data_IF_356959150431
#
_entry.id   IF_356959150431
#
_cell.length_a   1.000
_cell.length_b   1.000
_cell.length_c   1.000
_cell.angle_alpha   90.00
_cell.angle_beta   90.00
_cell.angle_gamma   90.00
#
_symmetry.space_group_name_H-M   'P 1'
#
loop_
_entity.id
_entity.type
_entity.pdbx_description
1 polymer ?
#
# COMPACT_ATOMS: atom_id res chain seq x y z
N UNK A 1 5.89 -33.64 5.66
CA UNK A 1 6.22 -32.78 6.33
C UNK A 1 6.02 -31.32 5.14
N UNK A 2 4.83 -30.63 6.02
CA UNK A 2 4.72 -29.21 4.91
C UNK A 2 5.76 -28.06 5.28
N UNK A 3 6.25 -27.44 4.20
CA UNK A 3 7.14 -25.85 4.96
C UNK A 3 6.02 -24.83 4.54
N UNK A 4 6.23 -24.25 5.51
CA UNK A 4 5.25 -23.01 5.76
C UNK A 4 5.12 -21.75 4.01
N UNK A 5 6.17 -21.57 4.09
CA UNK A 5 6.44 -20.98 2.78
C UNK A 5 5.53 -21.54 1.68
N UNK A 6 5.80 -22.85 1.38
CA UNK A 6 4.58 -23.63 0.65
C UNK A 6 3.16 -23.13 1.08
N UNK A 7 2.89 -22.86 2.06
CA UNK A 7 1.58 -22.76 2.50
C UNK A 7 0.88 -21.38 1.97
N UNK A 8 2.04 -20.65 2.61
CA UNK A 8 1.45 -19.36 2.63
C UNK A 8 1.55 -18.54 0.50
N UNK A 9 2.58 -19.20 0.15
CA UNK A 9 2.95 -18.90 -1.36
C UNK A 9 1.76 -19.77 -2.11
N UNK A 10 1.45 -21.28 -1.96
CA UNK A 10 1.09 -22.08 -2.94
C UNK A 10 -0.49 -22.30 -3.04
N UNK A 11 -1.07 -22.07 -1.54
CA UNK A 11 -2.36 -22.15 -1.40
C UNK A 11 -2.95 -20.68 -2.11
N UNK A 12 -2.74 -19.56 -2.19
CA UNK A 12 -3.42 -18.59 -3.27
C UNK A 12 -3.35 -18.76 -4.38
N UNK A 13 -2.34 -19.22 -4.92
CA UNK A 13 -1.82 -20.21 -6.46
C UNK A 13 -3.25 -21.37 -6.89
N UNK A 14 -3.03 -22.10 -6.19
CA UNK A 14 -4.21 -23.05 -5.77
C UNK A 14 -5.38 -22.36 -6.23
N UNK A 15 -5.48 -21.84 -4.92
CA UNK A 15 -7.24 -21.06 -4.93
C UNK A 15 -7.53 -20.37 -5.88
N UNK A 16 -6.30 -19.77 -6.83
CA UNK A 16 -6.52 -18.66 -8.23
C UNK A 16 -7.25 -19.37 -9.15
N UNK A 17 -6.95 -20.94 -9.50
CA UNK A 17 -7.35 -21.63 -10.76
C UNK A 17 -8.82 -22.39 -10.01
N UNK A 18 -8.84 -22.41 -9.00
CA UNK A 18 -10.29 -22.58 -8.27
C UNK A 18 -11.65 -21.76 -8.59
N UNK A 19 -10.76 -20.45 -8.36
CA UNK A 19 -11.14 -18.64 -8.44
C UNK A 19 -11.84 -18.65 -10.24
N UNK A 20 -10.75 -19.02 -10.67
CA UNK A 20 -10.93 -19.02 -12.29
C UNK A 20 -11.98 -19.81 -12.81
N UNK A 21 -11.60 -21.10 -12.41
CA UNK A 21 -13.21 -22.36 -13.04
C UNK A 21 -14.42 -21.36 -12.20
N UNK A 22 -14.76 -21.12 -11.27
CA UNK A 22 -16.02 -20.54 -10.31
C UNK A 22 -16.04 -18.72 -11.12
N UNK A 23 -15.21 -18.48 -12.25
CA UNK A 23 -15.78 -17.43 -12.56
C UNK A 23 -16.89 -17.03 -12.91
N UNK A 24 -18.14 -17.72 -13.47
CA UNK A 24 -19.28 -17.29 -13.86
C UNK A 24 -20.16 -17.68 -12.45
N UNK A 25 -19.39 -17.67 -11.21
CA UNK A 25 -20.42 -17.23 -10.22
C UNK A 25 -19.51 -16.45 -8.98
N UNK A 26 -20.12 -15.33 -9.51
CA UNK A 26 -19.16 -14.73 -8.81
C UNK A 26 -19.35 -14.17 -7.31
N UNK A 27 -20.12 -14.61 -6.89
CA UNK A 27 -20.55 -15.05 -4.84
C UNK A 27 -19.54 -15.77 -4.63
N UNK A 28 -19.55 -17.09 -5.25
CA UNK A 28 -18.64 -17.99 -5.13
C UNK A 28 -17.54 -18.13 -5.10
N UNK A 29 -16.96 -16.98 -6.65
CA UNK A 29 -15.33 -16.46 -6.22
C UNK A 29 -14.91 -15.87 -5.65
N UNK A 30 -15.74 -14.99 -5.50
CA UNK A 30 -15.42 -13.69 -4.31
C UNK A 30 -14.95 -14.33 -3.04
N UNK A 31 -16.23 -15.24 -2.43
CA UNK A 31 -15.97 -16.07 -1.45
C UNK A 31 -15.12 -16.64 -1.17
N UNK A 32 -14.82 -18.02 -1.94
CA UNK A 32 -13.26 -18.74 -1.97
C UNK A 32 -12.34 -17.36 -1.96
N UNK A 33 -12.15 -16.62 -2.49
CA UNK A 33 -10.43 -15.53 -2.35
C UNK A 33 -10.96 -14.59 -1.22
N UNK A 34 -11.95 -14.46 -0.55
CA UNK A 34 -12.02 -14.05 0.23
C UNK A 34 -11.79 -14.96 1.57
N UNK A 35 -12.03 -15.70 1.24
CA UNK A 35 -11.62 -17.22 2.67
C UNK A 35 -10.28 -17.59 2.47
N UNK A 36 -10.07 -17.60 1.65
CA UNK A 36 -8.59 -18.18 1.43
C UNK A 36 -7.48 -17.16 2.35
N UNK A 37 -7.91 -15.72 1.58
CA UNK A 37 -6.76 -14.53 1.90
C UNK A 37 -7.18 -14.76 3.11
N UNK A 38 -8.44 -14.55 3.95
CA UNK A 38 -8.96 -14.32 5.79
C UNK A 38 -8.26 -15.57 6.16
N UNK A 39 -8.36 -16.70 5.74
CA UNK A 39 -7.72 -18.14 6.31
C UNK A 39 -6.34 -17.92 6.75
N UNK A 40 -5.56 -17.70 5.57
CA UNK A 40 -4.08 -17.17 5.54
C UNK A 40 -3.52 -16.53 6.35
N UNK A 41 -4.62 -14.77 6.51
CA UNK A 41 -4.22 -13.58 7.31
C UNK A 41 -4.28 -14.36 9.49
N UNK A 42 -5.36 -15.32 8.94
CA UNK A 42 -5.36 -15.64 10.43
C UNK A 42 -4.29 -16.82 10.50
N UNK A 43 -3.71 -17.55 9.84
CA UNK A 43 -2.97 -18.43 9.89
C UNK A 43 -1.25 -18.00 10.28
N UNK A 44 -1.07 -16.71 8.93
CA UNK A 44 0.20 -16.12 9.45
C UNK A 44 0.29 -14.78 10.83
N UNK A 45 -1.12 -14.52 11.35
CA UNK A 45 -1.35 -13.99 12.75
C UNK A 45 -1.18 -14.72 13.86
N UNK A 46 -1.95 -16.01 13.82
CA UNK A 46 -1.61 -17.02 15.25
C UNK A 46 -0.44 -17.95 14.89
N UNK A 47 -0.05 -18.31 13.99
CA UNK A 47 1.55 -18.87 13.90
C UNK A 47 2.62 -18.69 13.70
N UNK A 48 3.55 -18.54 14.85
CA UNK A 48 5.27 -17.89 14.47
C UNK A 48 6.06 -18.90 14.04
N UNK A 49 6.97 -18.54 13.44
CA UNK A 49 7.77 -18.80 12.44
C UNK A 49 8.34 -20.36 12.76
N UNK A 50 8.57 -20.63 14.61
CA UNK A 50 8.83 -21.39 15.09
C UNK A 50 7.78 -22.53 15.55
N UNK A 51 6.53 -22.16 15.11
CA UNK A 51 5.50 -23.62 15.31
C UNK A 51 5.64 -24.50 14.49
N UNK A 52 5.23 -25.54 14.99
CA UNK A 52 4.89 -26.74 14.31
C UNK A 52 3.58 -27.07 14.54
N UNK A 53 2.83 -26.79 13.36
CA UNK A 53 1.22 -26.98 13.44
C UNK A 53 0.70 -28.70 12.52
N UNK A 54 0.34 -29.20 12.99
CA UNK A 54 -1.16 -30.13 12.34
C UNK A 54 -1.88 -29.45 11.44
N UNK A 55 -2.39 -29.43 10.27
CA UNK A 55 -3.00 -29.21 9.58
C UNK A 55 -3.14 -30.50 8.60
N UNK A 56 -4.39 -31.06 8.38
CA UNK A 56 -5.54 -32.12 7.59
C UNK A 56 -4.50 -33.14 7.94
N UNK A 57 -3.80 -33.94 8.50
CA UNK A 57 -3.05 -34.63 8.60
C UNK A 57 -1.81 -34.31 8.32
N UNK A 58 -0.96 -33.24 7.99
CA UNK A 58 0.31 -33.01 8.20
C UNK A 58 1.00 -31.96 8.93
N UNK A 59 2.19 -32.21 9.07
CA UNK A 59 2.89 -31.29 10.31
C UNK A 59 3.54 -30.38 8.82
N UNK A 60 2.79 -29.27 9.14
CA UNK A 60 3.71 -27.83 8.98
C UNK A 60 4.34 -27.32 9.50
N UNK A 61 5.35 -27.06 9.58
CA UNK A 61 7.12 -26.11 9.93
C UNK A 61 6.95 -24.78 9.37
N UNK A 62 6.30 -24.02 9.84
CA UNK A 62 5.92 -22.31 9.70
C UNK A 62 7.83 -22.13 9.43
N UNK A 63 8.59 -22.19 9.68
CA UNK A 63 10.06 -21.55 9.60
C UNK A 63 10.99 -22.58 8.57
N UNK A 64 10.26 -23.49 8.42
CA UNK A 64 11.35 -24.48 7.05
C UNK A 64 11.54 -23.55 6.01
N UNK A 65 12.87 -23.22 5.62
CA UNK A 65 13.22 -22.58 4.27
C UNK A 65 12.82 -23.50 3.28
N UNK A 66 12.49 -23.39 1.98
CA UNK A 66 12.27 -23.62 0.91
C UNK A 66 13.54 -23.26 0.00
N UNK A 67 13.56 -24.34 -1.31
CA UNK A 67 14.49 -23.81 -2.85
C UNK A 67 13.71 -23.80 -3.38
N UNK A 68 13.37 -22.19 -4.12
CA UNK A 68 12.67 -22.73 -5.12
C UNK A 68 13.67 -21.71 -6.81
N UNK A 69 13.53 -22.25 -7.47
CA UNK A 69 14.45 -21.71 -8.66
C UNK A 69 15.74 -21.05 -8.17
N UNK A 70 16.45 -21.57 -7.23
CA UNK A 70 17.70 -21.24 -6.98
C UNK A 70 17.42 -19.98 -5.58
N UNK A 71 16.12 -19.58 -5.13
CA UNK A 71 16.07 -19.00 -4.40
C UNK A 71 15.36 -19.41 -2.55
N UNK A 72 15.69 -19.21 -1.49
CA UNK A 72 15.71 -19.63 -0.58
C UNK A 72 14.53 -18.67 -0.03
N UNK A 73 13.52 -19.00 0.21
CA UNK A 73 11.96 -19.11 0.93
C UNK A 73 11.90 -19.10 2.51
N UNK A 74 12.06 -17.95 3.05
CA UNK A 74 11.93 -18.23 4.80
C UNK A 74 11.02 -17.35 5.10
N UNK A 75 10.16 -17.96 5.98
CA UNK A 75 9.46 -17.37 6.94
C UNK A 75 9.92 -16.67 8.25
N UNK A 76 9.96 -15.14 8.38
CA UNK A 76 11.02 -14.54 9.42
C UNK A 76 9.90 -14.00 10.40
N UNK A 77 10.11 -13.78 11.57
CA UNK A 77 9.44 -13.24 11.95
C UNK A 77 8.88 -11.48 12.26
N UNK A 78 10.09 -10.77 11.52
CA UNK A 78 9.72 -9.49 10.50
C UNK A 78 8.49 -9.57 9.25
N UNK A 79 8.59 -10.80 8.48
CA UNK A 79 7.62 -10.67 7.70
C UNK A 79 6.39 -11.08 8.09
N UNK A 80 6.61 -11.39 9.11
CA UNK A 80 4.75 -12.11 9.29
C UNK A 80 3.70 -10.80 9.95
N UNK A 81 3.90 -9.52 10.53
CA UNK A 81 2.97 -8.38 10.07
C UNK A 81 2.77 -8.32 8.65
N UNK A 82 3.39 -8.19 7.53
CA UNK A 82 3.53 -7.71 6.12
C UNK A 82 2.88 -8.36 5.70
N UNK A 83 2.98 -10.30 6.14
CA UNK A 83 2.15 -11.34 5.33
C UNK A 83 0.48 -11.15 5.99
N UNK A 84 0.56 -11.19 7.08
CA UNK A 84 -1.15 -10.93 7.60
C UNK A 84 -1.88 -9.80 7.07
N UNK A 85 -1.10 -8.49 7.21
CA UNK A 85 -1.59 -7.48 6.38
C UNK A 85 -1.95 -7.55 5.14
N UNK A 86 -0.83 -7.77 4.21
CA UNK A 86 -1.34 -8.71 2.56
C UNK A 86 -2.33 -9.15 2.41
N UNK A 87 -2.57 -10.22 3.53
CA UNK A 87 -3.50 -11.08 3.16
C UNK A 87 -5.14 -10.61 3.54
N UNK A 88 -4.99 -10.09 4.60
CA UNK A 88 -5.89 -9.08 5.58
C UNK A 88 -6.76 -8.36 4.12
N UNK A 89 -5.50 -7.51 3.67
CA UNK A 89 -6.34 -6.34 2.86
C UNK A 89 -6.86 -6.97 2.08
N UNK A 90 -6.22 -8.24 0.98
CA UNK A 90 -6.73 -9.02 0.33
C UNK A 90 -8.15 -9.73 0.42
N UNK A 91 -8.48 -9.94 1.15
CA UNK A 91 -10.12 -10.47 1.97
C UNK A 91 -10.69 -9.18 1.97
N UNK A 92 -10.62 -8.49 2.64
CA UNK A 92 -11.49 -6.91 2.30
C UNK A 92 -11.67 -6.26 1.07
N UNK A 93 -10.71 -6.56 0.32
CA UNK A 93 -10.98 -5.77 -1.00
C UNK A 93 -11.78 -7.48 -2.03
N UNK A 94 -11.57 -8.32 -1.36
CA UNK A 94 -12.44 -9.52 -2.43
C UNK A 94 -13.91 -9.11 -1.80
N UNK A 95 -13.95 -9.10 -0.40
CA UNK A 95 -15.50 -8.91 0.10
C UNK A 95 -16.26 -8.08 -0.82
N UNK A 96 -15.87 -6.75 -0.65
CA UNK A 96 -16.57 -5.63 -1.18
C UNK A 96 -16.57 -5.47 -3.23
N UNK A 97 -15.74 -6.26 -3.57
CA UNK A 97 -15.21 -6.79 -5.34
C UNK A 97 -16.74 -7.20 -5.45
N UNK A 98 -16.87 -8.10 -4.77
CA UNK A 98 -18.23 -8.89 -5.32
C UNK A 98 -19.55 -8.05 -5.64
N UNK A 99 -20.18 -7.11 -4.44
CA UNK A 99 -20.95 -6.27 -4.69
C UNK A 99 -20.64 -5.13 -5.60
N UNK A 100 -19.46 -4.41 -5.97
CA UNK A 100 -19.46 -3.53 -7.40
C UNK A 100 -18.08 -4.63 -8.23
N UNK A 101 -18.62 -5.12 -9.12
CA UNK A 101 -17.34 -5.43 -10.21
C UNK A 101 -15.87 -4.99 -10.11
N UNK A 102 -14.59 -5.26 -9.85
CA UNK A 102 -13.43 -4.69 -10.78
C UNK A 102 -12.92 -5.50 -11.49
N UNK A 103 -13.55 -5.95 -12.27
CA UNK A 103 -13.13 -6.85 -13.71
C UNK A 103 -13.78 -8.19 -13.25
N UNK A 104 -13.71 -8.78 -14.22
CA UNK A 104 -13.55 -10.92 -13.94
C UNK A 104 -12.25 -11.17 -13.64
N UNK A 105 -11.41 -10.37 -13.71
CA UNK A 105 -10.15 -11.53 -13.77
C UNK A 105 -9.47 -10.71 -12.31
N UNK A 106 -10.20 -10.23 -11.41
CA UNK A 106 -9.36 -9.39 -10.41
C UNK A 106 -9.10 -10.24 -8.67
N UNK A 107 -10.30 -11.48 -8.96
CA UNK A 107 -10.27 -12.26 -7.91
C UNK A 107 -8.81 -13.35 -8.18
N UNK A 108 -9.02 -14.27 -9.25
CA UNK A 108 -8.16 -15.00 -9.38
C UNK A 108 -6.43 -14.06 -9.72
N UNK A 109 -6.08 -13.51 -10.45
CA UNK A 109 -5.03 -12.47 -10.62
C UNK A 109 -4.59 -11.92 -8.88
N UNK A 110 -5.51 -11.29 -8.27
CA UNK A 110 -5.80 -10.68 -7.41
C UNK A 110 -4.88 -12.06 -6.40
N UNK A 111 -5.50 -13.24 -6.49
CA UNK A 111 -4.53 -13.90 -5.40
C UNK A 111 -3.51 -14.51 -5.82
N UNK A 112 -2.73 -14.51 -7.34
CA UNK A 112 -1.56 -14.39 -7.48
C UNK A 112 -0.93 -13.61 -7.26
N UNK A 113 -1.01 -12.22 -7.55
CA UNK A 113 -0.34 -10.90 -7.23
C UNK A 113 0.09 -11.25 -5.42
N UNK A 114 -1.07 -11.44 -4.89
CA UNK A 114 -0.95 -11.70 -3.47
C UNK A 114 0.09 -12.75 -2.99
N UNK A 115 0.15 -13.67 -3.86
CA UNK A 115 0.97 -14.93 -3.66
C UNK A 115 2.94 -13.97 -4.20
N UNK A 116 2.72 -13.46 -5.81
CA UNK A 116 4.11 -13.01 -5.91
C UNK A 116 4.41 -11.84 -4.85
N UNK A 117 3.91 -11.13 -3.89
CA UNK A 117 3.97 -9.89 -3.24
C UNK A 117 4.71 -10.67 -1.55
N UNK A 118 3.77 -11.58 -1.11
CA UNK A 118 3.99 -12.61 -0.21
C UNK A 118 5.50 -13.29 -0.45
N UNK A 119 5.80 -13.74 -1.54
CA UNK A 119 7.26 -14.20 -2.18
C UNK A 119 8.04 -13.26 -2.25
N UNK A 120 8.21 -12.19 -2.28
CA UNK A 120 8.99 -11.16 -2.70
C UNK A 120 9.31 -10.41 -1.11
N UNK A 121 8.34 -10.91 -0.02
CA UNK A 121 8.64 -10.69 1.51
C UNK A 121 9.38 -11.59 2.22
N UNK A 122 9.75 -13.09 1.58
CA UNK A 122 10.25 -14.03 2.61
C UNK A 122 11.64 -14.28 1.62
N UNK A 123 11.48 -13.97 0.33
CA UNK A 123 12.54 -14.06 -0.24
C UNK A 123 14.46 -13.74 0.39
N UNK A 124 15.19 -14.65 0.26
CA UNK A 124 16.12 -14.91 0.58
C UNK A 124 17.32 -14.40 -0.62
N UNK A 125 18.52 -14.09 -0.74
CA UNK A 125 18.84 -12.74 -0.30
C UNK A 125 18.00 -11.77 -0.87
N UNK A 126 17.73 -10.53 -0.06
CA UNK A 126 17.03 -9.33 -0.43
C UNK A 126 17.23 -8.98 -2.18
N UNK A 127 18.33 -8.64 -2.53
CA UNK A 127 18.40 -8.06 -3.55
C UNK A 127 17.81 -8.86 -4.68
N UNK A 128 16.63 -9.69 -4.23
CA UNK A 128 16.59 -10.56 -5.29
C UNK A 128 14.63 -10.54 -5.44
N UNK A 129 14.11 -10.01 -4.25
CA UNK A 129 12.81 -8.88 -3.90
C UNK A 129 12.33 -8.55 -5.15
N UNK A 130 12.80 -7.85 -5.64
CA UNK A 130 12.67 -6.41 -6.81
C UNK A 130 13.08 -7.28 -8.11
N UNK A 131 13.55 -8.09 -7.95
CA UNK A 131 12.59 -9.33 -9.27
C UNK A 131 11.32 -9.56 -9.45
N UNK A 132 10.73 -10.09 -7.93
CA UNK A 132 9.76 -10.46 -7.65
C UNK A 132 8.22 -9.57 -8.20
N UNK A 133 8.86 -8.65 -7.72
CA UNK A 133 8.20 -7.17 -7.86
C UNK A 133 8.13 -7.06 -8.85
N UNK A 134 8.64 -7.10 -9.98
CA UNK A 134 9.05 -6.70 -11.66
C UNK A 134 7.76 -7.56 -12.20
N UNK A 135 7.68 -8.74 -11.56
CA UNK A 135 6.68 -9.81 -12.44
C UNK A 135 5.37 -9.77 -11.33
N UNK A 136 5.44 -9.36 -10.21
CA UNK A 136 3.82 -8.25 -9.74
C UNK A 136 3.41 -7.81 -10.38
N UNK A 137 4.38 -6.39 -10.82
CA UNK A 137 3.62 -5.46 -11.37
C UNK A 137 3.25 -5.66 -13.03
N UNK A 138 4.18 -6.66 -13.76
CA UNK A 138 3.47 -7.31 -15.09
C UNK A 138 2.44 -7.75 -14.77
N UNK A 139 1.92 -8.57 -14.21
CA UNK A 139 0.58 -9.13 -13.50
C UNK A 139 -0.37 -8.44 -13.39
N UNK A 140 -0.20 -6.89 -12.77
CA UNK A 140 -1.03 -6.28 -12.44
C UNK A 140 -1.66 -5.38 -13.37
N UNK A 141 -0.78 -5.26 -14.83
CA UNK A 141 -1.68 -4.50 -16.08
C UNK A 141 -2.42 -4.99 -16.44
N UNK A 142 -2.69 -6.43 -15.98
CA UNK A 142 -4.24 -6.88 -16.47
C UNK A 142 -5.41 -6.41 -15.75
N UNK A 143 -4.83 -6.21 -14.36
CA UNK A 143 -6.11 -5.96 -13.60
C UNK A 143 -6.17 -4.29 -13.05
N UNK A 144 -5.58 -3.81 -13.26
CA UNK A 144 -5.54 -2.52 -13.75
C UNK A 144 -6.17 -2.18 -15.23
N UNK A 145 -5.88 -2.65 -16.05
CA UNK A 145 -6.91 -2.49 -17.71
C UNK A 145 -8.02 -3.00 -17.65
N UNK A 146 -8.21 -4.06 -16.60
CA UNK A 146 -9.77 -4.91 -15.96
C UNK A 146 -10.76 -4.96 -17.27
N UNK A 147 -9.94 -5.21 -18.91
CA UNK A 147 -10.75 -5.62 -19.94
C UNK A 147 -11.31 -4.03 -20.50
N UNK A 148 -10.83 -3.53 -20.16
CA UNK A 148 -11.61 -2.30 -20.78
C UNK A 148 -10.74 -1.43 -21.74
N UNK A 149 -11.46 -1.00 -22.55
CA UNK A 149 -10.89 -0.39 -24.40
C UNK A 149 -11.15 1.23 -23.99
N UNK A 150 -9.24 1.33 -24.06
CA UNK A 150 -9.08 3.24 -23.12
C UNK A 150 -7.52 3.21 -23.34
N UNK A 151 -7.22 4.03 -22.50
CA UNK A 151 -5.93 4.49 -21.98
C UNK A 151 -5.16 3.21 -21.02
N UNK A 152 -3.82 2.92 -21.41
CA UNK A 152 -3.03 2.36 -21.05
C UNK A 152 -1.83 3.03 -20.39
N UNK A 153 -2.60 4.21 -20.21
CA UNK A 153 -1.03 5.02 -19.07
C UNK A 153 -1.07 4.66 -17.72
N UNK A 154 -2.27 3.51 -17.25
CA UNK A 154 -1.61 3.69 -16.08
C UNK A 154 -1.65 2.63 -15.74
N UNK A 155 -1.64 1.46 -16.06
CA UNK A 155 -1.08 0.32 -16.37
C UNK A 155 0.36 0.20 -17.32
N UNK A 156 0.88 0.95 -17.90
CA UNK A 156 2.45 1.24 -18.40
C UNK A 156 2.95 1.82 -17.40
N UNK A 157 2.83 2.94 -16.77
CA UNK A 157 3.18 3.74 -15.62
C UNK A 157 3.56 2.91 -14.52
N UNK A 158 2.92 2.10 -13.98
CA UNK A 158 2.59 0.97 -12.76
C UNK A 158 3.74 0.11 -13.19
N UNK A 159 3.86 -0.35 -14.35
CA UNK A 159 4.83 -1.01 -14.86
C UNK A 159 6.17 -0.95 -15.08
N UNK A 160 6.47 0.26 -15.42
CA UNK A 160 7.91 1.03 -15.77
C UNK A 160 9.12 0.67 -14.36
N UNK A 161 8.28 1.94 -13.59
CA UNK A 161 9.07 1.37 -11.87
C UNK A 161 9.46 0.51 -11.51
N UNK A 162 9.11 -0.41 -10.85
CA UNK A 162 9.79 -1.69 -10.11
C UNK A 162 10.86 -2.49 -11.48
N UNK A 163 9.81 -2.65 -12.61
CA UNK A 163 10.81 -2.93 -13.70
C UNK A 163 12.16 -2.07 -14.13
N UNK A 164 12.16 -0.57 -13.45
CA UNK A 164 13.19 0.32 -13.99
C UNK A 164 13.86 0.14 -12.35
N UNK A 165 13.15 -0.52 -11.85
CA UNK A 165 14.14 -0.65 -10.46
C UNK A 165 15.33 -1.99 -10.05
N UNK A 166 14.29 -2.88 -11.07
CA UNK A 166 15.17 -4.26 -10.98
C UNK A 166 16.99 -4.06 -11.30
N UNK A 167 17.34 -3.44 -12.77
CA UNK A 167 18.50 -3.49 -13.18
C UNK A 167 19.39 -2.82 -11.66
N UNK A 168 19.15 -1.55 -11.45
CA UNK A 168 19.61 -1.03 -10.12
C UNK A 168 20.11 -2.52 -8.94
N UNK A 169 19.03 -3.04 -8.53
CA UNK A 169 18.94 -4.06 -7.10
C UNK A 169 20.28 -5.23 -8.05
N UNK A 170 19.78 -5.62 -9.05
CA UNK A 170 21.04 -6.15 -10.08
C UNK A 170 22.09 -6.13 -9.95
N UNK A 171 22.65 -4.53 -10.36
CA UNK A 171 24.45 -4.07 -10.04
C UNK A 171 24.44 -4.08 -8.63
N UNK A 172 23.47 -3.61 -7.54
CA UNK A 172 23.90 -3.55 -5.98
C UNK A 172 24.43 -4.83 -5.92
N UNK A 173 23.35 -5.83 -6.20
CA UNK A 173 24.29 -7.53 -5.82
C UNK A 173 25.38 -7.81 -6.27
N UNK A 174 25.23 -7.37 -7.46
CA UNK A 174 27.04 -7.61 -8.10
C UNK A 174 27.94 -6.80 -7.24
N UNK A 175 27.97 -5.63 -6.70
CA UNK A 175 28.48 -5.04 -6.44
C UNK A 175 29.02 -5.45 -5.09
N UNK A 176 27.96 -6.01 -4.49
CA UNK A 176 27.80 -6.59 -2.80
C UNK A 176 28.80 -8.53 -2.97
N UNK A 177 28.44 -8.75 -3.61
CA UNK A 177 29.35 -10.10 -4.10
C UNK A 177 30.95 -9.76 -4.97
N UNK A 178 31.53 -8.78 -4.70
CA UNK A 178 32.80 -8.22 -4.69
C UNK A 178 33.28 -8.00 -3.15
N UNK A 179 32.54 -7.27 -1.99
CA UNK A 179 33.06 -7.44 -0.91
C UNK A 179 33.93 -8.54 -0.21
N UNK A 180 33.32 -9.19 -0.34
CA UNK A 180 34.33 -10.72 0.48
C UNK A 180 35.44 -10.54 -0.46
N UNK A 181 35.72 -10.30 -1.68
CA UNK A 181 36.49 -10.73 -2.43
C UNK A 181 37.98 -9.57 -2.06
N UNK A 182 37.64 -8.67 -1.63
CA UNK A 182 38.24 -7.59 -1.33
C UNK A 182 37.82 -6.41 -0.58
N UNK A 183 38.23 -7.12 0.87
CA UNK A 183 37.57 -6.04 2.21
C UNK A 183 37.74 -5.25 2.32
N UNK A 184 39.16 -4.70 1.93
CA UNK A 184 39.89 -3.11 2.15
C UNK A 184 39.42 -2.16 0.99
N UNK A 185 38.52 -2.72 -0.34
CA UNK A 185 38.34 -1.83 -1.33
C UNK A 185 37.10 -1.14 -0.91
N UNK A 186 36.95 -0.12 -0.59
CA UNK A 186 35.68 0.90 -0.46
C UNK A 186 34.59 0.90 -1.52
N UNK A 187 35.17 0.77 -2.84
CA UNK A 187 34.54 1.04 -3.96
C UNK A 187 33.72 0.34 -4.15
N UNK A 188 33.53 -1.21 -3.95
CA UNK A 188 31.73 -1.55 -3.63
C UNK A 188 31.05 -1.28 -2.51
N UNK A 189 31.23 -0.87 -1.91
CA UNK A 189 30.52 -0.44 -0.92
C UNK A 189 29.56 0.82 -1.40
N UNK A 190 30.32 1.67 -1.52
CA UNK A 190 30.18 2.93 -2.07
C UNK A 190 29.14 3.31 -3.59
N UNK A 191 29.64 1.53 -4.40
CA UNK A 191 28.41 1.54 -5.42
C UNK A 191 27.75 0.93 -5.11
N UNK A 192 27.40 -0.36 -4.31
CA UNK A 192 26.36 -0.69 -3.92
C UNK A 192 25.24 -0.10 -3.35
N UNK A 193 25.75 1.41 -2.41
CA UNK A 193 24.76 2.15 -1.28
C UNK A 193 23.89 3.38 -2.66
N UNK A 194 24.82 3.64 -3.51
CA UNK A 194 24.06 4.56 -4.79
C UNK A 194 23.29 3.43 -5.33
N UNK A 195 23.43 2.06 -5.81
CA UNK A 195 22.83 1.30 -6.70
C UNK A 195 21.42 1.11 -6.06
N UNK A 196 21.62 0.75 -4.75
CA UNK A 196 20.24 0.76 -3.64
C UNK A 196 19.90 2.03 -3.86
N UNK A 197 20.16 3.12 -3.30
CA UNK A 197 19.67 4.61 -2.91
C UNK A 197 18.40 4.32 -4.67
N UNK A 198 19.08 4.15 -5.85
CA UNK A 198 18.42 4.47 -6.94
C UNK A 198 17.43 3.35 -7.48
N UNK A 199 17.56 2.21 -6.83
CA UNK A 199 16.67 0.91 -6.97
C UNK A 199 15.36 1.51 -5.84
N UNK A 200 15.18 1.94 -4.73
CA UNK A 200 14.30 2.47 -4.02
C UNK A 200 13.70 3.88 -4.32
N UNK A 201 14.62 4.60 -4.96
CA UNK A 201 13.96 5.78 -5.53
C UNK A 201 12.73 5.02 -6.77
N UNK A 202 12.96 4.47 -7.38
CA UNK A 202 11.91 3.91 -8.44
C UNK A 202 10.96 3.33 -7.78
N UNK A 203 11.02 2.26 -6.74
CA UNK A 203 9.90 1.48 -6.03
C UNK A 203 9.30 2.45 -4.95
N UNK A 204 9.74 3.31 -4.01
CA UNK A 204 8.99 4.30 -3.71
C UNK A 204 7.93 4.77 -4.21
N UNK A 205 8.35 5.14 -5.83
CA UNK A 205 7.04 5.73 -6.73
C UNK A 205 6.96 7.23 -5.90
N UNK A 206 7.99 7.95 -5.21
CA UNK A 206 7.64 9.26 -4.96
C UNK A 206 8.33 10.51 -5.77
N UNK A 207 8.67 11.77 -5.18
CA UNK A 207 8.61 12.97 -6.09
C UNK A 207 10.23 12.80 -6.40
N UNK A 208 10.83 12.80 -7.99
CA UNK A 208 10.22 13.50 -8.69
C UNK A 208 9.70 11.76 -9.84
N UNK A 209 9.54 10.58 -9.25
CA UNK A 209 9.04 9.85 -10.01
C UNK A 209 7.33 8.75 -9.36
N UNK A 210 6.87 10.25 -9.26
CA UNK A 210 5.44 10.11 -8.79
C UNK A 210 4.58 9.55 -9.39
N UNK A 211 4.74 9.71 -11.05
CA UNK A 211 3.53 9.97 -12.13
C UNK A 211 2.78 8.36 -12.54
N UNK A 212 2.80 7.42 -11.56
CA UNK A 212 2.45 5.55 -11.53
C UNK A 212 1.03 5.82 -10.67
N UNK A 213 1.21 6.79 -9.49
CA UNK A 213 0.10 6.51 -8.52
C UNK A 213 -0.99 7.30 -9.00
N UNK A 214 -1.33 8.69 -9.66
CA UNK A 214 -2.76 9.47 -9.94
C UNK A 214 -2.60 8.59 -11.28
N UNK A 215 -1.65 8.05 -12.22
CA UNK A 215 -2.17 7.79 -13.68
C UNK A 215 -3.30 6.16 -12.96
N UNK A 216 -2.65 5.75 -12.04
CA UNK A 216 -3.12 3.89 -11.82
C UNK A 216 -4.48 4.70 -11.29
N UNK A 217 -4.57 5.59 -9.77
CA UNK A 217 -5.99 6.48 -9.42
C UNK A 217 -6.91 5.99 -10.33
N UNK A 218 -6.78 7.20 -11.50
CA UNK A 218 -7.58 7.79 -12.50
C UNK A 218 -8.18 6.36 -13.56
N UNK A 219 -7.25 5.34 -13.88
CA UNK A 219 -7.66 4.44 -14.85
C UNK A 219 -8.14 3.47 -14.05
N UNK A 220 -7.22 2.78 -13.13
CA UNK A 220 -7.42 1.25 -12.94
C UNK A 220 -8.83 1.36 -11.99
N UNK A 221 -9.86 0.35 -11.75
CA UNK A 221 -11.23 -0.04 -11.25
C UNK A 221 -10.23 0.36 -9.35
N UNK A 222 -11.36 1.55 -8.73
CA UNK A 222 -10.42 1.84 -7.30
C UNK A 222 -10.15 0.93 -6.44
N UNK A 223 -10.52 -0.55 -6.16
CA UNK A 223 -10.01 -1.43 -4.96
C UNK A 223 -8.99 -2.05 -5.68
N UNK A 224 -8.88 -2.83 -7.20
CA UNK A 224 -7.08 -2.52 -7.35
C UNK A 224 -6.46 -1.74 -7.20
N UNK A 225 -6.83 -0.37 -7.50
CA UNK A 225 -5.58 0.51 -6.82
C UNK A 225 -5.90 0.52 -5.66
N UNK A 226 -6.50 0.26 -4.58
CA UNK A 226 -5.85 0.18 -3.24
C UNK A 226 -4.85 -0.80 -2.84
N UNK A 227 -5.74 -1.76 -3.48
CA UNK A 227 -5.08 -2.76 -3.07
C UNK A 227 -3.45 -3.03 -3.37
N UNK A 228 -3.49 -2.51 -4.66
CA UNK A 228 -1.71 -2.37 -4.96
C UNK A 228 -1.14 -1.20 -4.49
N UNK A 229 -1.71 -0.04 -4.41
CA UNK A 229 -1.05 1.38 -3.63
C UNK A 229 -0.80 0.14 -2.18
N UNK A 230 -1.42 -0.27 -1.47
CA UNK A 230 -0.97 -0.39 0.13
C UNK A 230 0.26 -2.02 0.33
N UNK A 231 -0.58 -2.65 -0.80
CA UNK A 231 0.76 -3.97 -0.85
C UNK A 231 2.20 -3.82 -0.91
N UNK A 232 2.08 -2.80 -2.42
CA UNK A 232 3.41 -2.55 -2.77
C UNK A 232 3.79 -1.74 -1.48
N UNK A 233 3.21 -0.47 -1.19
CA UNK A 233 3.86 0.07 -0.16
C UNK A 233 4.64 -0.42 0.98
N UNK A 234 3.81 -1.62 1.53
CA UNK A 234 3.92 -2.40 2.18
C UNK A 234 5.45 -3.03 2.01
N UNK A 235 5.39 -3.62 0.94
CA UNK A 235 6.61 -4.68 0.87
C UNK A 235 7.64 -4.16 0.68
N UNK A 236 7.62 -2.55 0.03
CA UNK A 236 9.21 -1.70 -0.47
C UNK A 236 9.54 -0.95 1.21
N UNK A 237 8.69 0.00 1.96
CA UNK A 237 9.38 -0.30 3.29
C UNK A 237 9.73 -1.50 3.63
N UNK A 238 9.20 -2.64 4.00
CA UNK A 238 9.94 -3.62 4.76
C UNK A 238 11.04 -4.11 4.19
N UNK A 239 11.13 -4.58 2.76
CA UNK A 239 12.42 -4.40 1.67
C UNK A 239 13.66 -3.41 2.28
N UNK A 240 12.92 -2.08 2.26
CA UNK A 240 14.29 -0.71 2.65
C UNK A 240 14.67 -1.17 4.30
N UNK A 241 13.67 -1.33 4.96
CA UNK A 241 13.94 -1.90 6.79
C UNK A 241 14.76 -2.73 6.58
N UNK A 242 14.53 -3.91 5.53
CA UNK A 242 15.31 -5.60 5.86
C UNK A 242 16.96 -4.49 4.97
N UNK A 243 16.92 -4.42 4.13
CA UNK A 243 18.64 -3.75 3.57
C UNK A 243 19.06 -2.82 4.98
N UNK A 244 18.77 -2.66 5.08
CA UNK A 244 19.39 -1.06 6.62
C UNK A 244 19.47 -1.80 7.48
N UNK A 245 18.87 -2.99 7.72
CA UNK A 245 19.43 -3.69 9.05
C UNK A 245 20.45 -5.06 8.62
N UNK A 246 20.15 -5.81 7.45
CA UNK A 246 21.36 -6.39 6.52
C UNK A 246 22.55 -5.60 6.63
N UNK A 247 22.66 -4.61 6.14
CA UNK A 247 23.88 -3.54 5.64
C UNK A 247 23.65 -2.39 6.25
N UNK A 248 24.21 -2.46 7.98
CA UNK A 248 24.01 -0.95 8.90
C UNK A 248 25.02 -0.16 8.24
N UNK A 249 26.19 -0.99 7.50
CA UNK A 249 27.51 0.29 6.90
C UNK A 249 26.74 0.90 5.70
N UNK A 250 25.32 1.10 5.27
CA UNK A 250 24.60 1.98 4.55
C UNK A 250 24.92 3.46 4.55
N UNK A 251 24.42 3.47 5.91
CA UNK A 251 24.17 4.81 7.09
C UNK A 251 25.59 5.62 6.80
N UNK A 252 26.88 4.98 6.37
CA UNK A 252 28.04 5.61 6.63
C UNK A 252 28.45 6.21 5.22
N UNK A 253 27.58 5.68 4.14
CA UNK A 253 27.49 6.49 3.05
C UNK A 253 26.59 7.17 2.42
N UNK A 254 25.36 7.37 3.13
CA UNK A 254 23.94 7.88 2.82
C UNK A 254 23.12 8.24 3.95
N UNK A 255 23.22 9.33 4.77
CA UNK A 255 22.09 9.54 5.53
C UNK A 255 20.66 9.34 4.92
N UNK A 256 20.39 8.07 4.97
CA UNK A 256 18.81 7.62 4.76
C UNK A 256 17.82 8.38 5.32
N UNK A 257 17.87 8.68 6.47
CA UNK A 257 17.32 9.19 7.49
C UNK A 257 16.67 10.48 6.59
N UNK A 258 17.86 11.38 6.55
CA UNK A 258 17.88 13.07 6.40
C UNK A 258 17.22 12.93 4.76
N UNK A 259 17.44 11.43 3.92
CA UNK A 259 17.02 11.62 2.36
C UNK A 259 15.55 11.17 2.49
N UNK A 260 14.90 10.50 3.42
CA UNK A 260 13.83 10.06 3.26
C UNK A 260 12.65 11.14 4.11
N UNK A 261 13.16 11.70 4.92
CA UNK A 261 12.64 12.82 5.16
C UNK A 261 12.39 14.14 4.52
N UNK A 262 13.03 14.48 3.75
CA UNK A 262 13.39 15.56 2.60
C UNK A 262 12.30 15.13 1.33
N UNK A 263 13.03 13.67 0.45
CA UNK A 263 11.74 13.16 -0.46
C UNK A 263 10.23 12.95 0.47
N UNK A 264 10.05 13.07 1.49
CA UNK A 264 9.13 12.57 2.17
C UNK A 264 7.96 14.64 1.83
N UNK A 265 8.94 15.36 2.29
CA UNK A 265 8.26 16.31 3.08
C UNK A 265 8.09 17.23 1.02
N UNK A 266 8.74 16.84 0.10
CA UNK A 266 8.60 17.51 -1.22
C UNK A 266 7.70 16.57 -1.89
N UNK A 267 7.22 15.29 -1.42
CA UNK A 267 6.17 14.21 -1.86
C UNK A 267 5.10 15.03 -1.30
N UNK A 268 5.20 15.23 -0.50
CA UNK A 268 3.62 16.16 0.39
C UNK A 268 3.63 17.18 0.13
N UNK A 269 4.13 18.03 -0.07
CA UNK A 269 4.12 19.33 -0.80
C UNK A 269 3.72 19.72 -2.39
N UNK A 270 4.24 18.84 -2.73
CA UNK A 270 3.99 19.02 -4.35
C UNK A 270 3.07 17.60 -4.90
N UNK A 271 2.50 16.87 -4.28
CA UNK A 271 1.11 16.17 -4.12
C UNK A 271 0.02 16.94 -3.89
N UNK A 272 0.05 17.23 -2.67
CA UNK A 272 -1.06 18.59 -2.03
C UNK A 272 -1.09 19.73 -3.08
N UNK A 273 -0.22 20.50 -3.47
CA UNK A 273 -0.49 21.53 -4.10
C UNK A 273 -1.34 20.94 -5.73
N UNK A 274 -0.56 19.65 -6.26
CA UNK A 274 -1.43 19.32 -7.20
C UNK A 274 -2.70 18.85 -7.11
N UNK A 275 -3.35 18.32 -6.08
CA UNK A 275 -4.54 17.71 -5.31
C UNK A 275 -5.70 19.15 -5.93
N UNK A 276 -5.08 20.32 -5.56
CA UNK A 276 -6.06 21.49 -5.46
C UNK A 276 -6.63 22.02 -6.52
N UNK A 277 -5.51 21.85 -7.73
CA UNK A 277 -6.05 21.73 -9.00
C UNK A 277 -6.75 21.09 -10.08
N UNK A 278 -6.84 19.39 -9.21
CA UNK A 278 -8.17 18.38 -9.96
C UNK A 278 -9.27 18.54 -10.20
N UNK A 279 -9.92 17.83 -11.18
CA UNK A 279 -11.15 18.12 -11.50
C UNK A 279 -11.42 16.60 -11.76
N UNK A 280 -10.94 15.33 -11.40
CA UNK A 280 -11.53 14.45 -10.93
C UNK A 280 -11.17 13.63 -9.75
N UNK A 281 -12.05 12.73 -9.00
CA UNK A 281 -11.47 12.39 -7.74
C UNK A 281 -10.95 11.19 -8.14
N UNK A 282 -10.85 10.47 -8.91
CA UNK A 282 -9.57 9.47 -9.20
C UNK A 282 -8.32 10.11 -9.21
N UNK A 283 -7.75 11.09 -9.87
CA UNK A 283 -6.58 11.61 -9.82
C UNK A 283 -6.73 12.76 -8.56
N UNK A 284 -7.38 13.01 -8.15
CA UNK A 284 -7.95 13.76 -6.36
C UNK A 284 -7.21 12.67 -5.48
N UNK A 285 -8.03 11.76 -5.12
CA UNK A 285 -7.47 10.65 -4.33
C UNK A 285 -6.09 10.16 -5.04
N UNK A 286 -5.37 10.29 -6.14
CA UNK A 286 -3.81 9.60 -6.47
C UNK A 286 -3.04 10.65 -5.80
N UNK A 287 -2.86 11.60 -5.53
CA UNK A 287 -2.37 12.74 -5.33
C UNK A 287 -2.44 13.17 -3.63
N UNK A 288 -4.02 12.69 -3.12
CA UNK A 288 -4.29 12.51 -1.71
C UNK A 288 -3.41 11.47 -1.30
N UNK A 289 -3.31 10.41 -1.60
CA UNK A 289 -2.62 9.48 -1.75
C UNK A 289 -1.33 9.76 -1.78
N UNK A 290 -0.63 10.24 -2.42
CA UNK A 290 0.85 10.39 -2.53
C UNK A 290 1.61 11.50 -1.05
N UNK A 291 0.14 12.69 -1.16
CA UNK A 291 0.23 13.38 0.08
C UNK A 291 1.07 12.72 1.27
N UNK A 292 -0.17 11.95 1.82
CA UNK A 292 0.13 10.83 2.98
C UNK A 292 1.25 9.86 2.50
N UNK A 293 1.38 9.42 1.58
CA UNK A 293 2.81 8.16 1.72
C UNK A 293 4.42 9.71 1.53
N UNK A 294 4.20 11.15 1.41
CA UNK A 294 4.55 11.66 1.45
C UNK A 294 5.08 12.36 2.82
N UNK A 295 4.09 11.72 4.03
CA UNK A 295 3.92 12.38 4.82
C UNK A 295 4.34 10.66 6.18
N UNK A 296 4.25 9.80 5.55
CA UNK A 296 4.97 8.35 5.81
C UNK A 296 6.44 8.24 5.82
N UNK A 297 6.84 8.89 4.61
CA UNK A 297 8.11 8.81 4.67
C UNK A 297 9.05 9.84 5.60
N UNK A 298 8.10 10.56 5.37
CA UNK A 298 8.79 11.90 5.82
C UNK A 298 8.93 11.28 8.01
N UNK A 299 7.56 10.39 8.09
CA UNK A 299 7.75 10.04 9.46
C UNK A 299 8.90 8.92 9.67
N UNK A 300 9.00 8.22 8.92
CA UNK A 300 10.50 7.09 8.49
C UNK A 300 11.81 7.72 8.64
N UNK A 301 11.35 8.95 8.33
CA UNK A 301 12.83 9.87 7.96
C UNK A 301 13.18 10.71 9.46
N UNK A 302 12.36 10.80 10.41
CA UNK A 302 12.81 10.93 11.26
C UNK A 302 13.92 10.11 12.47
N UNK A 303 13.60 9.05 12.20
CA UNK A 303 14.85 8.11 12.57
C UNK A 303 14.12 7.45 13.78
N UNK A 304 15.20 7.43 14.51
CA UNK A 304 15.50 6.85 16.07
C UNK A 304 14.04 5.75 16.51
N UNK A 305 13.79 6.46 18.35
CA UNK A 305 12.40 5.79 18.62
C UNK A 305 11.27 6.07 18.05
N UNK A 306 11.17 7.22 17.78
CA UNK A 306 9.51 7.80 16.92
C UNK A 306 9.72 7.56 15.73
N UNK A 307 10.20 7.34 14.43
CA UNK A 307 9.91 7.39 13.20
C UNK A 307 9.59 6.35 12.73
N UNK A 308 9.74 4.78 13.25
CA UNK A 308 9.05 3.55 12.82
C UNK A 308 7.71 3.54 13.19
N UNK A 309 7.60 3.95 14.46
CA UNK A 309 6.09 3.47 15.10
C UNK A 309 5.03 4.79 14.38
N UNK A 310 5.76 5.87 14.39
CA UNK A 310 4.65 6.81 14.03
C UNK A 310 3.98 6.94 12.47
N UNK A 311 5.46 5.74 11.60
CA UNK A 311 5.12 5.67 10.49
C UNK A 311 4.58 4.05 10.43
N UNK A 312 4.75 3.33 11.66
CA UNK A 312 3.26 2.18 11.44
C UNK A 312 2.05 2.61 11.91
N UNK A 313 1.65 3.85 12.48
CA UNK A 313 0.42 4.27 12.81
C UNK A 313 -0.11 5.04 11.84
N UNK A 314 0.74 5.72 10.95
CA UNK A 314 0.23 6.40 9.58
C UNK A 314 -0.37 5.64 8.55
N UNK A 315 0.63 4.01 8.18
CA UNK A 315 0.22 3.38 7.40
C UNK A 315 -1.04 2.53 7.72
N UNK A 316 -1.58 2.34 8.98
CA UNK A 316 -2.59 1.88 9.51
C UNK A 316 -3.76 2.51 8.91
N UNK A 317 -3.74 3.99 9.76
CA UNK A 317 -4.82 5.01 8.93
C UNK A 317 -4.99 4.85 7.92
N UNK A 318 -3.58 5.20 7.14
CA UNK A 318 -3.79 5.23 5.20
C UNK A 318 -4.12 3.88 4.99
N UNK A 319 -4.20 2.84 5.62
CA UNK A 319 -5.08 1.58 4.80
C UNK A 319 -6.45 1.43 4.62
N UNK A 320 -7.01 2.20 5.81
CA UNK A 320 -8.73 2.33 6.16
C UNK A 320 -9.03 3.98 5.37
N UNK A 321 -8.10 4.88 5.68
CA UNK A 321 -8.66 5.89 4.66
C UNK A 321 -8.90 5.63 2.88
N UNK A 322 -7.40 4.56 2.23
CA UNK A 322 -7.16 4.40 1.47
C UNK A 322 -8.96 3.45 0.61
N UNK A 323 -9.18 2.54 1.41
CA UNK A 323 -10.18 1.58 1.27
C UNK A 323 -11.39 2.25 1.50
N UNK A 324 -11.50 2.99 2.21
CA UNK A 324 -13.01 3.96 2.32
C UNK A 324 -13.07 4.94 1.34
N UNK A 325 -11.90 5.66 0.81
CA UNK A 325 -12.22 6.38 -0.80
C UNK A 325 -12.37 5.26 -1.72
N UNK A 326 -11.80 3.98 -2.02
CA UNK A 326 -11.65 3.18 -3.17
C UNK A 326 -13.19 2.60 -3.36
N UNK A 327 -13.67 2.45 -1.87
CA UNK A 327 -14.88 1.92 -1.78
C UNK A 327 -15.91 2.93 -2.35
N UNK A 328 -16.20 4.26 -2.13
CA UNK A 328 -16.40 5.50 -2.20
C UNK A 328 -16.70 5.55 -3.64
N UNK A 329 -15.52 5.96 -4.62
CA UNK A 329 -14.88 6.06 -5.85
C UNK A 329 -14.88 4.71 -6.45
N UNK A 330 -15.25 3.77 -6.06
CA UNK A 330 -15.96 2.73 -6.93
C UNK A 330 -17.20 2.32 -7.29
N UNK A 331 -18.00 2.94 -6.36
CA UNK A 331 -19.70 3.33 -6.28
C UNK A 331 -20.16 4.14 -6.88
N UNK A 332 -19.11 5.18 -6.81
CA UNK A 332 -19.32 6.75 -7.79
C UNK A 332 -19.06 6.08 -9.00
N UNK A 333 -18.04 5.98 -9.63
CA UNK A 333 -17.38 5.42 -10.97
C UNK A 333 -18.85 4.47 -11.58
N UNK A 334 -19.11 2.90 -11.14
CA UNK A 334 -20.25 2.27 -11.14
C UNK A 334 -22.12 2.82 -11.12
N UNK A 335 -22.05 3.80 -10.61
CA UNK A 335 -23.75 4.30 -10.43
C UNK A 335 -23.76 5.65 -11.57
N UNK A 336 -22.54 6.48 -11.23
CA UNK A 336 -22.40 8.03 -12.04
C UNK A 336 -21.81 7.74 -13.51
N UNK A 337 -21.50 6.86 -13.65
CA UNK A 337 -20.91 6.33 -14.77
C UNK A 337 -19.28 7.73 -15.49
N UNK A 338 -18.94 7.90 -13.91
CA UNK A 338 -17.80 8.39 -14.30
C UNK A 338 -17.23 8.92 -12.98
N UNK A 339 -16.33 9.63 -12.24
CA UNK A 339 -15.91 10.55 -11.76
C UNK A 339 -15.01 11.71 -11.51
N UNK A 340 -15.44 12.35 -13.04
CA UNK A 340 -15.30 13.95 -12.93
C UNK A 340 -16.53 14.65 -11.79
N UNK A 341 -16.08 15.83 -11.82
CA UNK A 341 -16.68 16.51 -10.44
C UNK A 341 -18.07 16.81 -11.70
N UNK A 342 -17.82 17.14 -12.85
CA UNK A 342 -19.40 17.55 -13.52
C UNK A 342 -19.88 16.14 -13.69
N UNK A 343 -19.72 15.25 -13.92
CA UNK A 343 -20.43 13.96 -13.89
C UNK A 343 -20.97 12.99 -12.21
N UNK A 344 -20.15 13.58 -11.53
CA UNK A 344 -20.13 13.13 -10.42
C UNK A 344 -21.31 14.16 -9.77
N UNK A 345 -21.91 15.47 -10.29
CA UNK A 345 -22.57 16.74 -9.68
C UNK A 345 -24.32 16.08 -9.01
N UNK A 346 -24.23 16.55 -8.12
CA UNK A 346 -25.41 15.93 -7.15
C UNK A 346 -25.41 14.53 -6.79
N UNK A 347 -24.29 13.86 -6.80
CA UNK A 347 -24.30 12.51 -6.39
C UNK A 347 -25.02 12.24 -5.10
N UNK A 348 -24.22 13.03 -4.10
CA UNK A 348 -24.70 12.73 -2.56
C UNK A 348 -26.08 12.42 -2.38
N UNK A 349 -27.19 12.76 -3.31
CA UNK A 349 -28.46 12.64 -2.71
C UNK A 349 -28.68 11.07 -3.21
N UNK A 350 -28.18 10.55 -3.68
CA UNK A 350 -28.26 8.78 -4.59
C UNK A 350 -27.45 7.90 -3.69
N UNK A 351 -26.32 8.32 -3.57
CA UNK A 351 -25.22 7.75 -2.83
C UNK A 351 -24.67 8.53 -1.56
N UNK A 352 -25.25 8.81 -0.41
CA UNK A 352 -24.79 9.35 0.42
C UNK A 352 -23.71 9.03 1.26
N UNK A 353 -23.66 7.41 1.57
CA UNK A 353 -22.66 6.66 2.32
C UNK A 353 -21.32 6.39 1.55
N UNK A 354 -21.41 6.08 0.41
CA UNK A 354 -20.59 5.91 -0.78
C UNK A 354 -19.97 7.24 -1.01
N UNK A 355 -20.44 8.70 -1.18
CA UNK A 355 -20.33 9.70 -0.88
C UNK A 355 -19.50 10.21 0.36
N UNK A 356 -20.24 9.76 1.51
CA UNK A 356 -19.48 10.13 3.06
C UNK A 356 -17.82 9.04 2.88
N UNK A 357 -18.38 8.06 2.63
CA UNK A 357 -16.90 7.22 2.50
C UNK A 357 -15.87 7.98 1.58
N UNK A 358 -16.18 8.22 0.16
CA UNK A 358 -14.99 9.32 -0.63
C UNK A 358 -14.34 10.42 0.07
N UNK A 359 -15.07 10.92 0.56
CA UNK A 359 -14.59 12.18 1.31
C UNK A 359 -13.94 12.14 2.47
N UNK A 360 -14.64 10.94 3.58
CA UNK A 360 -13.65 11.09 5.00
C UNK A 360 -12.39 9.96 4.24
N UNK A 361 -12.44 9.44 3.23
CA UNK A 361 -11.42 8.46 3.44
C UNK A 361 -10.07 9.91 2.46
N UNK A 362 -10.61 10.53 1.35
CA UNK A 362 -9.56 11.59 0.87
C UNK A 362 -9.32 12.54 1.85
N UNK A 363 -10.08 13.42 2.99
CA UNK A 363 -9.27 14.24 4.18
C UNK A 363 -9.04 13.46 5.02
N UNK A 364 -8.80 12.53 4.95
CA UNK A 364 -8.39 11.46 5.98
C UNK A 364 -7.33 11.12 5.90
N UNK A 365 -6.32 11.26 4.48
CA UNK A 365 -5.14 10.80 3.94
C UNK A 365 -4.67 12.57 4.46
N UNK A 366 -5.40 13.73 4.13
CA UNK A 366 -4.63 14.99 4.61
C UNK A 366 -4.22 14.78 6.15
N UNK A 367 -5.02 14.51 6.89
CA UNK A 367 -5.12 14.24 8.50
C UNK A 367 -6.31 15.30 9.04
N UNK A 368 -7.65 15.03 8.58
CA UNK A 368 -8.38 15.93 8.73
C UNK A 368 -8.99 15.65 10.40
N UNK A 369 -9.26 16.18 11.59
CA UNK A 369 -10.01 15.73 12.47
C UNK A 369 -11.14 14.54 11.93
N UNK A 370 -11.50 13.76 13.42
CA UNK A 370 -12.52 12.93 13.08
C UNK A 370 -12.47 11.77 12.07
N UNK A 371 -10.94 11.77 11.44
CA UNK A 371 -10.98 10.46 10.74
C UNK A 371 -9.86 9.82 11.19
N UNK A 372 -9.41 8.34 10.74
CA UNK A 372 -8.37 7.78 11.62
C UNK A 372 -6.69 8.37 10.91
N UNK A 373 -7.08 8.76 9.94
CA UNK A 373 -5.55 9.77 9.79
C UNK A 373 -4.92 10.73 10.74
N UNK A 374 -5.82 11.41 11.44
CA UNK A 374 -5.28 12.77 11.80
C UNK A 374 -4.20 12.35 13.37
N UNK A 375 -4.61 11.46 14.15
CA UNK A 375 -3.47 11.49 14.90
C UNK A 375 -2.02 11.28 14.92
N UNK A 376 -2.05 10.79 13.86
CA UNK A 376 -0.67 10.57 12.71
C UNK A 376 0.17 11.91 12.35
N UNK A 377 -0.92 12.28 11.65
CA UNK A 377 -0.60 13.42 10.82
C UNK A 377 -0.46 14.75 12.14
N UNK A 378 -1.11 14.83 12.85
CA UNK A 378 -0.86 15.66 13.94
C UNK A 378 0.07 15.34 15.37
N UNK A 379 0.31 13.97 15.06
CA UNK A 379 2.34 13.85 15.82
C UNK A 379 3.18 13.83 15.15
N UNK A 380 3.18 14.15 14.04
CA UNK A 380 4.22 14.20 12.52
C UNK A 380 4.31 15.50 12.74
N UNK A 381 3.52 16.65 12.68
CA UNK A 381 3.40 18.24 12.68
C UNK A 381 3.41 19.26 13.73
N UNK A 382 3.16 18.36 15.52
CA UNK A 382 4.26 18.83 16.57
C UNK A 382 4.95 18.38 16.37
N UNK A 383 6.04 17.67 15.95
CA UNK A 383 7.28 17.13 15.89
C UNK A 383 8.07 17.69 15.02
N UNK A 384 7.72 18.41 13.93
CA UNK A 384 8.03 19.06 13.15
C UNK A 384 8.42 20.09 13.47
N UNK A 385 7.10 20.74 13.36
CA UNK A 385 6.88 22.49 14.36
C UNK A 385 8.04 22.61 15.27
N UNK A 386 8.22 22.01 16.59
CA UNK A 386 9.20 22.10 17.43
C UNK A 386 10.59 21.80 16.85
N UNK A 387 10.71 20.93 16.05
CA UNK A 387 12.34 20.59 15.59
C UNK A 387 12.99 21.24 14.78
N UNK A 388 11.85 21.56 13.33
CA UNK A 388 11.65 22.20 12.13
C UNK A 388 10.80 22.65 11.19
N UNK A 389 10.25 23.83 12.33
CA UNK A 389 9.01 24.87 11.42
C UNK A 389 8.44 24.36 9.96
N UNK A 390 9.80 25.20 9.64
CA UNK A 390 9.68 25.06 7.24
C UNK A 390 9.18 23.77 7.11
N UNK A 391 9.12 22.70 7.92
CA UNK A 391 9.03 21.53 7.46
C UNK A 391 7.59 21.20 7.86
N UNK A 392 7.19 21.76 8.97
CA UNK A 392 5.80 21.92 9.53
C UNK A 392 4.95 22.38 8.06
N UNK A 393 5.66 24.30 7.70
CA UNK A 393 5.03 24.63 7.02
C UNK A 393 4.58 24.07 5.67
N UNK A 394 5.53 23.29 4.53
CA UNK A 394 5.29 22.33 3.97
C UNK A 394 4.19 21.49 4.24
N UNK A 395 4.12 20.86 5.06
CA UNK A 395 3.19 19.73 5.16
C UNK A 395 1.49 20.50 5.64
N UNK A 396 1.68 21.27 6.03
CA UNK A 396 0.51 22.23 6.19
C UNK A 396 -0.31 22.77 4.92
N UNK A 397 0.93 23.51 3.95
CA UNK A 397 0.32 24.02 2.93
C UNK A 397 -0.18 22.60 2.07
N UNK A 398 0.74 21.60 2.09
CA UNK A 398 0.32 20.46 1.01
C UNK A 398 -1.17 19.84 1.61
N UNK A 399 -1.45 19.27 3.10
CA UNK A 399 -2.82 19.11 3.53
C UNK A 399 -3.74 20.38 3.22
N UNK A 400 -3.60 21.81 3.22
CA UNK A 400 -4.42 22.40 2.61
C UNK A 400 -4.50 22.29 1.04
N UNK A 401 -4.04 22.02 0.45
CA UNK A 401 -4.32 21.61 -1.57
C UNK A 401 -4.92 20.36 -0.89
N UNK A 402 -5.00 19.46 -0.50
CA UNK A 402 -5.67 18.13 -0.42
C UNK A 402 -7.26 18.55 -0.06
N UNK A 403 -7.26 19.39 1.06
CA UNK A 403 -8.42 19.89 1.57
C UNK A 403 -9.29 20.73 0.28
N UNK A 404 -8.72 22.16 0.07
CA UNK A 404 -8.91 22.54 -0.94
C UNK A 404 -9.24 21.27 -2.45
N UNK A 405 -9.14 20.50 -2.86
CA UNK A 405 -9.43 19.92 -3.74
C UNK A 405 -10.85 19.21 -3.12
N UNK A 406 -10.95 18.46 -2.04
CA UNK A 406 -11.83 17.38 -1.74
C UNK A 406 -13.33 18.70 -1.44
N UNK A 407 -13.16 20.21 -1.05
CA UNK A 407 -14.17 20.74 -0.97
C UNK A 407 -14.74 21.33 -2.37
N UNK A 408 -13.84 21.31 -3.71
CA UNK A 408 -14.27 21.83 -4.47
C UNK A 408 -15.31 20.28 -5.38
N UNK A 409 -14.54 18.99 -4.87
CA UNK A 409 -15.42 18.19 -5.31
C UNK A 409 -16.82 17.93 -4.37
N UNK A 410 -16.92 18.43 -2.69
CA UNK A 410 -17.96 18.04 -1.98
C UNK A 410 -19.24 19.05 -3.04
N UNK A 411 -18.89 20.45 -3.54
CA UNK A 411 -19.42 21.25 -4.28
C UNK A 411 -19.88 20.84 -5.03
N UNK A 412 -19.03 19.76 -5.91
CA UNK A 412 -19.93 19.55 -7.12
C UNK A 412 -20.67 18.11 -6.70
N UNK A 413 -20.24 17.26 -5.36
CA UNK A 413 -21.56 15.99 -5.37
C UNK A 413 -22.77 16.55 -4.45
N UNK A 414 -22.32 17.70 -4.00
CA UNK A 414 -23.84 18.15 -3.45
C UNK A 414 -24.83 19.45 -4.78
N UNK A 415 -24.05 19.62 -5.70
CA UNK A 415 -24.58 20.33 -6.86
C UNK A 415 -25.84 20.03 -7.13
N UNK A 416 -26.60 20.50 -8.44
CA UNK A 416 -27.58 19.56 -9.23
C UNK A 416 -27.42 18.38 -9.76
N UNK A 417 -28.15 17.53 -9.63
CA UNK A 417 -28.02 16.17 -10.39
C UNK A 417 -28.02 16.12 -11.83
N UNK A 418 -26.93 15.61 -12.20
CA UNK A 418 -26.33 15.25 -14.15
C UNK A 418 -26.86 14.70 -14.55
N UNK A 419 -27.11 13.38 -14.10
CA UNK A 419 -28.23 12.15 -14.64
C UNK A 419 -28.96 11.77 -13.66
N UNK A 420 -30.22 11.67 -13.93
CA UNK A 420 -30.95 11.72 -13.34
C UNK A 420 -31.65 9.77 -13.44
N UNK A 421 -30.86 9.19 -13.90
CA UNK A 421 -31.03 7.61 -13.77
C UNK A 421 -29.61 6.90 -12.57
N UNK A 422 -28.74 8.07 -12.19
CA UNK A 422 -27.91 7.07 -11.03
C UNK A 422 -28.50 6.68 -9.97
N UNK A 423 -28.45 5.27 -10.04
CA UNK A 423 -29.03 4.11 -9.52
C UNK A 423 -28.98 4.44 -7.85
N UNK A 424 -29.58 3.86 -6.40
CA UNK A 424 -29.28 4.27 -5.73
C UNK A 424 -28.29 3.21 -4.57
N UNK A 425 -27.54 3.85 -4.15
CA UNK A 425 -27.11 2.54 -3.29
C UNK A 425 -26.98 1.26 -2.39
N UNK A 426 -26.30 0.23 -3.07
CA UNK A 426 -27.06 -0.95 -2.48
C UNK A 426 -26.80 -1.16 -0.47
N UNK A 427 -27.88 -1.81 0.13
CA UNK A 427 -27.82 -1.03 1.41
C UNK A 427 -26.30 -2.37 2.26
N UNK A 428 -26.01 -3.34 1.12
CA UNK A 428 -24.90 -4.14 1.86
C UNK A 428 -23.56 -3.06 1.52
N UNK A 429 -23.45 -2.67 0.67
CA UNK A 429 -22.13 -1.78 0.14
C UNK A 429 -22.08 -0.86 1.01
N UNK A 430 -23.24 0.17 1.46
CA UNK A 430 -23.27 1.06 2.01
C UNK A 430 -22.98 0.82 3.82
N UNK A 431 -23.54 -0.46 4.06
CA UNK A 431 -23.35 -0.92 5.28
C UNK A 431 -21.63 -1.04 5.73
N UNK A 432 -21.12 -1.74 4.62
CA UNK A 432 -19.46 -2.05 4.59
C UNK A 432 -18.95 -0.73 4.75
N UNK A 433 -19.35 0.22 4.00
CA UNK A 433 -18.84 1.74 4.33
C UNK A 433 -18.87 2.33 5.33
N UNK A 434 -20.11 1.96 5.99
CA UNK A 434 -20.70 2.51 7.43
C UNK A 434 -19.75 2.72 8.59
N UNK A 435 -19.33 0.67 8.38
CA UNK A 435 -18.71 0.09 9.59
C UNK A 435 -17.09 0.67 9.53
N UNK A 436 -16.71 1.14 8.09
CA UNK A 436 -15.42 1.44 7.84
C UNK A 436 -14.99 3.06 8.19
N UNK A 437 -16.31 3.72 8.00
CA UNK A 437 -16.25 5.32 8.59
C UNK A 437 -16.32 5.02 10.31
N UNK A 438 -17.21 4.14 10.72
CA UNK A 438 -16.83 4.08 12.33
C UNK A 438 -15.78 3.54 12.95
N UNK A 439 -15.09 2.54 12.12
CA UNK A 439 -13.35 2.30 12.27
C UNK A 439 -12.25 3.26 12.41
N UNK A 440 -12.59 4.29 11.65
CA UNK A 440 -11.75 5.37 10.88
C UNK A 440 -12.07 6.67 12.21
N UNK A 441 -13.17 6.57 12.26
CA UNK A 441 -14.01 7.51 13.72
C UNK A 441 -13.35 7.18 15.24
N UNK A 442 -13.63 5.72 15.43
CA UNK A 442 -12.78 5.05 16.51
C UNK A 442 -11.37 5.28 16.86
N UNK A 443 -10.47 5.00 15.36
CA UNK A 443 -8.81 5.42 15.29
C UNK A 443 -8.83 6.80 15.73
N UNK A 444 -9.77 7.35 14.95
CA UNK A 444 -9.25 8.83 15.23
C UNK A 444 -9.53 9.59 17.32
N UNK A 445 -10.71 8.80 17.63
CA UNK A 445 -10.70 9.32 18.90
C UNK A 445 -9.81 8.81 19.88
N UNK A 446 -9.87 7.82 20.08
CA UNK A 446 -9.55 6.35 20.39
C UNK A 446 -7.63 5.61 19.90
N UNK A 447 -6.53 6.66 19.19
CA UNK A 447 -5.68 6.49 19.01
C UNK A 447 -4.83 5.34 19.94
N UNK A 448 -4.81 4.84 20.84
CA UNK A 448 -4.80 4.31 21.98
C UNK A 448 -4.87 2.58 21.41
N UNK A 449 -5.97 2.25 20.46
CA UNK A 449 -6.42 0.82 20.13
C UNK A 449 -5.18 0.32 19.12
N UNK A 450 -4.27 1.16 18.45
CA UNK A 450 -3.13 1.10 17.71
C UNK A 450 -2.05 0.45 18.49
N UNK A 451 -1.70 0.98 19.60
CA UNK A 451 -0.56 0.55 20.39
C UNK A 451 0.43 -0.69 20.13
N UNK A 452 -0.96 -1.65 20.39
CA UNK A 452 -0.57 -3.15 20.44
C UNK A 452 0.06 -3.45 19.31
N UNK A 453 -0.39 -2.79 18.01
CA UNK A 453 -0.38 -3.15 16.43
C UNK A 453 0.75 -2.67 16.20
N UNK A 454 1.08 -1.76 16.53
CA UNK A 454 2.72 -0.60 16.57
C UNK A 454 3.23 -1.49 17.23
N UNK A 455 3.26 -1.21 18.34
CA UNK A 455 4.48 -2.42 18.83
C UNK A 455 4.59 -3.50 18.17
N UNK A 456 4.04 -4.49 18.15
CA UNK A 456 4.24 -6.09 17.19
C UNK A 456 4.93 -5.57 15.91
N UNK A 457 4.09 -4.51 15.17
CA UNK A 457 4.93 -4.40 13.74
C UNK A 457 6.26 -3.83 14.03
N UNK A 458 6.63 -2.59 15.18
CA UNK A 458 7.92 -2.22 15.53
C UNK A 458 8.55 -3.05 16.06
N UNK A 459 8.54 -3.98 16.95
CA UNK A 459 9.02 -4.92 17.55
C UNK A 459 9.55 -6.33 16.69
N UNK A 460 8.71 -6.69 15.60
CA UNK A 460 8.92 -7.65 14.17
C UNK A 460 9.81 -7.14 13.63
N UNK A 461 10.07 -5.23 13.33
CA UNK A 461 11.08 -4.75 12.13
C UNK A 461 12.09 -4.44 12.59
N UNK A 462 12.27 -3.88 13.66
CA UNK A 462 13.16 -3.84 14.62
C UNK A 462 13.48 -2.17 14.70
N UNK A 463 14.31 -1.54 15.54
CA UNK A 463 14.67 -0.03 15.34
C UNK A 463 15.30 0.00 14.13
N UNK A 464 15.60 0.72 13.21
CA UNK A 464 15.93 1.43 12.23
C UNK A 464 16.98 1.91 12.90
N UNK A 465 18.49 1.99 12.42
CA UNK A 465 19.39 2.84 13.53
C UNK A 465 19.23 4.26 13.60
N UNK A 466 19.97 3.69 15.39
CA UNK A 466 19.72 5.08 15.95
C UNK A 466 20.96 6.36 15.28
N UNK A 467 20.31 6.79 14.74
CA UNK A 467 20.86 8.43 14.12
C UNK A 467 21.46 9.01 15.54
N UNK A 468 22.11 9.54 15.78
CA UNK A 468 22.47 10.79 16.51
C UNK A 468 22.14 12.12 15.68
N UNK A 469 20.73 12.67 16.06
CA UNK A 469 20.92 13.99 15.73
C UNK A 469 21.89 14.99 16.22
#
# INVERSE_FOLDING_TARGET
MIAGPTLVLGLPLLAAVLVYLLRRWALAAAGLAAAVAGGLALITWHWPPQATVYFLGHTVEMGQPITLLGQHLTLTPAARPLLTFTCSLAAACFLYAWRISQGRSFFPLGLVLLSLLNTAAVTQPLTRAPLVLAFAAALAVYIIQAGRPGSTRGALRWLIFPVMAFPFFLVAAWCLSQVPLNPDDLAPFAATARFLAYGFLFLLMAVPLHGAVPALTAEAPPLVSAFLLLSHNAVVIFLLNGFLRAYPWLADYHDVSRWLLWMGLITAGWSGLLAAGQRSFGRLWGYASLFDFGCLLAALGLGGPWGLPLAASLFIARSVALLLGAMGLAALRHRARGDSFQRASGAARRLPWSVAGLLAGGVGLAGLPLTAGFPGHWALLQFLGQQMPRAAIILLLGAAGVIVGYLRGLRALLGPLHDPEVEREPRLASGLVAVLLLVSLLLSLRPQLLEDLVSTITTALGTIVEVQL
#
